data_IF_450842780230
#
_entry.id   IF_450842780230
#
_cell.length_a   1.000
_cell.length_b   1.000
_cell.length_c   1.000
_cell.angle_alpha   90.00
_cell.angle_beta   90.00
_cell.angle_gamma   90.00
#
_symmetry.space_group_name_H-M   'P 1'
#
loop_
_entity.id
_entity.type
_entity.pdbx_description
1 polymer ?
#
# COMPACT_ATOMS: atom_id res chain seq x y z
N UNK A 1 20.83 0.58 -25.08
CA UNK A 1 20.84 1.66 -24.31
C UNK A 1 20.44 3.25 -24.49
N UNK A 2 20.44 3.41 -25.71
CA UNK A 2 20.01 4.55 -26.44
C UNK A 2 18.54 4.76 -25.73
N UNK A 3 17.64 3.69 -26.61
CA UNK A 3 16.50 3.92 -26.39
C UNK A 3 15.65 4.22 -24.82
N UNK A 4 16.68 2.87 -24.03
CA UNK A 4 16.15 2.92 -22.52
C UNK A 4 16.22 4.32 -21.89
N UNK A 5 17.72 4.91 -22.21
CA UNK A 5 17.82 6.32 -21.59
C UNK A 5 16.83 7.21 -22.47
N UNK A 6 16.62 7.12 -23.29
CA UNK A 6 15.63 8.22 -23.74
C UNK A 6 14.03 7.94 -22.94
N UNK A 7 13.33 6.90 -22.85
CA UNK A 7 12.35 6.65 -21.97
C UNK A 7 12.38 7.14 -20.51
N UNK A 8 13.39 6.96 -20.16
CA UNK A 8 13.46 7.34 -18.57
C UNK A 8 13.62 9.01 -18.47
N UNK A 9 14.33 9.80 -19.37
CA UNK A 9 14.26 11.11 -19.41
C UNK A 9 13.14 12.43 -19.80
N UNK A 10 12.03 11.17 -19.91
CA UNK A 10 10.64 12.00 -20.36
C UNK A 10 10.26 13.41 -19.47
N UNK A 11 9.63 14.77 -20.00
CA UNK A 11 9.77 15.72 -19.07
C UNK A 11 7.99 15.76 -18.80
N UNK A 12 7.71 16.03 -17.78
CA UNK A 12 6.32 16.07 -17.39
C UNK A 12 5.37 17.51 -18.67
N UNK A 13 4.54 16.62 -19.12
CA UNK A 13 3.19 17.02 -20.11
C UNK A 13 2.60 18.84 -19.20
N UNK A 14 2.89 19.59 -19.87
CA UNK A 14 2.35 21.04 -19.25
C UNK A 14 0.92 21.19 -19.62
N UNK A 15 0.14 20.69 -20.08
CA UNK A 15 -1.38 20.65 -20.58
C UNK A 15 -2.30 19.48 -20.05
N UNK A 16 -3.27 18.94 -20.29
CA UNK A 16 -4.56 17.59 -19.94
C UNK A 16 -4.02 17.23 -18.33
N UNK A 17 -3.50 18.62 -17.64
CA UNK A 17 -3.75 18.13 -16.26
C UNK A 17 -4.58 18.70 -15.25
N UNK A 18 -5.82 18.89 -16.14
CA UNK A 18 -6.93 19.67 -15.89
C UNK A 18 -8.45 18.88 -15.58
N UNK A 19 -7.95 17.52 -15.76
CA UNK A 19 -8.94 15.94 -15.40
C UNK A 19 -9.76 16.08 -14.07
N UNK A 20 -10.60 16.02 -13.98
CA UNK A 20 -11.30 15.66 -13.04
C UNK A 20 -11.62 13.96 -12.79
N UNK A 21 -12.02 13.40 -11.68
CA UNK A 21 -11.78 11.77 -11.45
C UNK A 21 -13.42 11.96 -11.03
N UNK A 22 -14.45 11.56 -11.26
CA UNK A 22 -15.97 11.70 -11.19
C UNK A 22 -16.13 10.75 -10.10
N UNK A 23 -15.42 9.41 -10.69
CA UNK A 23 -15.56 8.34 -9.78
C UNK A 23 -15.52 8.61 -8.39
N UNK A 24 -13.98 9.41 -7.91
CA UNK A 24 -13.71 9.66 -6.78
C UNK A 24 -14.21 10.62 -5.88
N UNK A 25 -14.68 11.61 -6.96
CA UNK A 25 -15.41 12.70 -6.06
C UNK A 25 -16.88 12.43 -5.58
N UNK A 26 -17.69 11.18 -6.57
CA UNK A 26 -18.92 10.42 -6.47
C UNK A 26 -18.86 9.17 -5.02
N UNK A 27 -18.01 8.69 -5.06
CA UNK A 27 -17.57 8.02 -3.74
C UNK A 27 -17.38 9.12 -2.44
N UNK A 28 -16.03 10.17 -2.98
CA UNK A 28 -16.15 10.99 -1.28
C UNK A 28 -17.43 11.88 -0.95
N UNK A 29 -18.57 12.10 -2.25
CA UNK A 29 -19.97 12.42 -2.10
C UNK A 29 -21.10 11.42 -1.01
N UNK A 30 -20.82 10.28 -1.66
CA UNK A 30 -21.58 9.21 -0.94
C UNK A 30 -21.05 9.17 0.98
N UNK A 31 -19.87 8.95 0.57
CA UNK A 31 -19.44 8.73 2.33
C UNK A 31 -19.45 9.67 2.90
N UNK A 32 -19.56 10.93 2.71
CA UNK A 32 -19.57 12.21 3.22
C UNK A 32 -21.22 12.92 3.72
N UNK A 33 -22.04 12.09 2.89
CA UNK A 33 -23.68 12.50 2.90
C UNK A 33 -24.07 11.61 3.93
N UNK A 34 -23.32 10.38 3.89
CA UNK A 34 -23.59 9.61 5.69
C UNK A 34 -23.53 10.27 7.07
N UNK A 35 -22.73 11.40 7.11
CA UNK A 35 -23.03 11.83 8.31
C UNK A 35 -23.07 13.01 8.38
N UNK A 36 -24.04 13.56 9.37
CA UNK A 36 -24.50 14.90 9.50
C UNK A 36 -23.82 16.07 9.31
N UNK A 37 -23.50 17.00 8.33
CA UNK A 37 -22.89 17.92 8.07
C UNK A 37 -22.20 18.62 9.33
N UNK A 38 -22.83 19.17 10.24
CA UNK A 38 -22.66 19.99 11.71
C UNK A 38 -21.37 18.82 12.08
N UNK A 39 -21.01 17.69 11.87
CA UNK A 39 -20.29 16.89 12.72
C UNK A 39 -19.18 16.50 11.23
N UNK A 40 -19.42 16.44 9.90
CA UNK A 40 -18.38 16.46 8.78
C UNK A 40 -17.70 17.60 8.79
N UNK A 41 -18.37 18.55 8.70
CA UNK A 41 -17.11 20.11 8.28
C UNK A 41 -16.34 20.40 8.92
N UNK A 42 -16.24 20.53 10.66
CA UNK A 42 -15.44 20.76 11.01
C UNK A 42 -14.23 19.76 11.36
N UNK A 43 -14.43 18.90 10.90
CA UNK A 43 -13.49 17.62 10.76
C UNK A 43 -12.88 17.27 9.50
N UNK A 44 -13.17 17.61 8.47
CA UNK A 44 -12.89 17.61 7.24
C UNK A 44 -11.96 19.30 7.43
N UNK A 45 -12.38 20.46 7.79
CA UNK A 45 -11.90 21.75 8.15
C UNK A 45 -10.05 21.40 8.92
N UNK A 46 -10.48 20.53 9.95
CA UNK A 46 -9.64 20.43 10.69
C UNK A 46 -8.44 19.49 9.90
N UNK A 47 -8.59 18.67 9.08
CA UNK A 47 -7.89 17.77 8.68
C UNK A 47 -6.98 18.82 7.22
N UNK A 48 -7.61 19.23 7.01
CA UNK A 48 -6.99 20.49 5.96
C UNK A 48 -6.24 21.28 6.75
N UNK A 49 -7.03 22.16 7.23
CA UNK A 49 -5.57 23.00 8.17
C UNK A 49 -4.61 22.38 9.17
N UNK A 50 -4.76 21.31 9.28
CA UNK A 50 -3.46 20.41 10.23
C UNK A 50 -2.66 19.97 9.00
N UNK A 51 -2.97 19.54 7.68
CA UNK A 51 -2.26 19.37 6.62
C UNK A 51 -1.39 20.85 6.01
N UNK A 52 -2.29 21.55 6.00
CA UNK A 52 -1.10 23.14 5.36
C UNK A 52 -0.60 23.78 6.35
N UNK A 53 -0.25 23.22 7.75
CA UNK A 53 0.32 23.98 8.87
C UNK A 53 1.19 23.02 8.39
N UNK A 54 1.18 21.93 8.45
CA UNK A 54 2.63 20.33 8.33
C UNK A 54 3.38 20.68 7.39
N UNK A 55 2.59 21.32 6.39
CA UNK A 55 3.05 21.83 4.68
C UNK A 55 4.06 22.96 4.98
N UNK A 56 3.89 23.57 5.53
CA UNK A 56 4.16 24.75 5.92
C UNK A 56 5.62 24.69 6.97
N UNK A 57 5.26 23.71 7.47
CA UNK A 57 7.15 23.66 8.69
C UNK A 57 7.78 22.86 7.85
N UNK A 58 7.26 22.17 7.08
CA UNK A 58 8.20 20.82 6.03
C UNK A 58 8.89 21.97 5.22
N UNK A 59 8.48 23.35 4.23
CA UNK A 59 8.58 23.91 3.84
C UNK A 59 10.43 24.47 4.49
N UNK A 60 9.67 24.92 5.89
CA UNK A 60 11.16 24.83 6.86
C UNK A 60 12.05 24.17 7.40
N UNK A 61 11.88 23.07 6.19
CA UNK A 61 12.70 22.08 6.80
C UNK A 61 12.11 21.47 8.02
N UNK A 62 11.15 21.47 9.03
CA UNK A 62 10.60 20.58 10.20
C UNK A 62 10.08 19.90 9.25
N UNK A 63 10.21 18.34 9.87
CA UNK A 63 9.60 17.23 9.94
C UNK A 63 8.54 16.94 10.91
N UNK A 64 7.36 17.28 10.33
CA UNK A 64 6.50 17.06 11.28
C UNK A 64 4.85 16.09 10.72
N UNK A 65 4.11 15.37 11.50
CA UNK A 65 3.21 14.68 11.09
C UNK A 65 2.01 15.47 10.10
N UNK A 66 1.89 15.05 8.85
CA UNK A 66 0.96 15.52 8.21
C UNK A 66 -0.61 15.25 8.38
N UNK A 67 -0.69 14.39 9.10
CA UNK A 67 -2.60 14.00 9.49
C UNK A 67 -2.54 13.69 11.09
N UNK A 68 -3.87 13.17 11.81
CA UNK A 68 -4.05 13.47 12.62
C UNK A 68 -4.11 11.61 12.91
N UNK A 69 -3.23 10.17 13.35
CA UNK A 69 -3.44 9.30 13.37
C UNK A 69 -4.56 8.63 13.98
N UNK A 70 -5.58 9.94 14.90
CA UNK A 70 -7.08 9.18 15.57
C UNK A 70 -8.31 9.44 14.43
N UNK A 71 -8.19 10.15 13.14
CA UNK A 71 -8.82 10.28 11.76
C UNK A 71 -8.21 10.00 10.56
N UNK A 72 -7.91 8.77 10.42
CA UNK A 72 -7.36 8.29 8.86
C UNK A 72 -8.32 8.35 7.51
N UNK A 73 -9.43 8.15 7.96
CA UNK A 73 -10.66 8.48 7.18
C UNK A 73 -10.76 9.91 6.91
N UNK A 74 -10.56 10.80 7.76
CA UNK A 74 -10.49 11.99 7.51
C UNK A 74 -8.93 12.67 5.79
N UNK A 75 -8.33 11.91 6.84
CA UNK A 75 -6.65 12.23 5.89
C UNK A 75 -6.92 11.58 4.22
N UNK A 76 -7.69 9.87 4.42
CA UNK A 76 -8.17 9.38 3.16
C UNK A 76 -9.00 9.95 2.14
N UNK A 77 -9.87 10.40 2.81
CA UNK A 77 -10.92 11.52 2.16
C UNK A 77 -10.31 12.91 1.27
N UNK A 78 -9.30 13.63 2.21
CA UNK A 78 -8.40 14.81 1.93
C UNK A 78 -7.57 14.39 0.59
N UNK A 79 -6.76 13.18 0.67
CA UNK A 79 -5.86 13.02 -0.55
C UNK A 79 -6.46 12.72 -1.67
N UNK A 80 -8.08 11.89 -1.39
CA UNK A 80 -8.62 11.52 -2.57
C UNK A 80 -9.34 12.54 -3.78
N UNK A 81 -9.60 13.61 -2.64
CA UNK A 81 -10.62 15.10 -2.82
C UNK A 81 -8.92 15.80 -4.13
N UNK A 82 -7.99 15.38 -3.03
CA UNK A 82 -6.49 16.40 -3.85
C UNK A 82 -6.31 15.49 -5.40
N UNK A 83 -6.22 14.23 -5.58
CA UNK A 83 -5.91 13.40 -6.39
C UNK A 83 -7.10 14.15 -7.74
N UNK A 84 -8.37 13.76 -7.38
CA UNK A 84 -9.28 14.12 -7.94
C UNK A 84 -9.74 15.60 -8.94
N UNK A 85 -9.65 16.39 -8.18
CA UNK A 85 -9.74 17.81 -8.11
C UNK A 85 -8.40 18.64 -8.68
N UNK A 86 -8.23 19.23 -10.16
CA UNK A 86 -7.31 19.82 -10.07
C UNK A 86 -7.02 21.63 -9.95
N UNK A 87 -7.92 21.88 -9.58
CA UNK A 87 -7.79 22.76 -8.05
C UNK A 87 -6.70 23.15 -6.67
N UNK A 88 -7.24 21.18 -6.54
CA UNK A 88 -6.55 20.94 -4.96
C UNK A 88 -5.02 20.23 -5.37
N UNK A 89 -4.91 19.37 -6.40
CA UNK A 89 -4.18 18.61 -7.19
C UNK A 89 -2.52 18.72 -6.78
N UNK A 90 -2.42 20.32 -6.63
CA UNK A 90 -1.03 20.61 -6.04
C UNK A 90 -0.36 20.24 -4.43
N UNK A 91 -1.83 19.67 -3.94
CA UNK A 91 -1.68 19.35 -2.58
C UNK A 91 -1.44 17.94 -2.25
N UNK A 92 -1.60 17.34 -3.57
CA UNK A 92 -1.49 15.84 -3.37
C UNK A 92 -0.30 15.42 -2.93
N UNK A 93 -0.06 14.33 -1.45
CA UNK A 93 0.84 14.05 -1.42
C UNK A 93 1.00 12.58 -1.00
N UNK A 94 1.96 12.19 -2.62
CA UNK A 94 2.09 10.99 -3.34
C UNK A 94 2.46 10.23 -2.55
N UNK A 95 3.22 10.00 -1.57
CA UNK A 95 3.81 8.91 -0.39
C UNK A 95 2.59 7.79 0.00
N UNK A 96 1.34 8.97 0.38
CA UNK A 96 0.11 7.74 0.71
C UNK A 96 -1.23 8.28 -0.61
N UNK A 97 -0.53 9.20 -0.88
CA UNK A 97 -2.02 9.29 -2.33
C UNK A 97 -2.29 7.77 -3.06
N UNK A 98 -1.27 7.63 -3.70
CA UNK A 98 -0.76 6.49 -4.56
C UNK A 98 -2.07 5.46 -4.26
N UNK A 99 -1.72 5.37 -3.10
CA UNK A 99 -2.80 4.16 -2.70
C UNK A 99 -3.92 4.30 -2.56
N UNK A 100 -4.29 5.26 -2.00
CA UNK A 100 -5.57 6.04 -1.51
C UNK A 100 -6.68 6.04 -2.62
N UNK A 101 -5.90 6.79 -4.28
CA UNK A 101 -6.72 7.04 -5.25
C UNK A 101 -7.34 6.10 -5.73
N UNK A 102 -6.48 5.10 -6.45
CA UNK A 102 -7.36 4.09 -6.55
C UNK A 102 -8.39 3.21 -6.20
N UNK A 103 -8.12 2.83 -4.66
CA UNK A 103 -9.01 2.35 -3.97
C UNK A 103 -10.68 3.18 -4.07
N UNK A 104 -10.11 4.38 -3.91
CA UNK A 104 -11.74 5.27 -4.44
C UNK A 104 -12.17 5.40 -5.06
N UNK A 105 -11.38 5.45 -6.34
CA UNK A 105 -12.17 5.33 -7.93
C UNK A 105 -12.93 4.08 -7.81
N UNK A 106 -12.19 2.85 -7.77
CA UNK A 106 -13.11 1.46 -7.07
C UNK A 106 -14.57 1.69 -6.45
N UNK A 107 -14.44 2.28 -5.58
CA UNK A 107 -15.83 2.48 -4.54
C UNK A 107 -16.41 3.38 -5.73
N UNK A 108 -16.34 4.26 -6.07
CA UNK A 108 -16.86 5.16 -7.17
C UNK A 108 -18.36 4.03 -8.17
N UNK A 109 -16.66 3.53 -8.81
CA UNK A 109 -17.36 2.62 -9.84
C UNK A 109 -18.11 1.45 -9.57
N UNK A 110 -18.53 1.50 -8.44
CA UNK A 110 -19.12 0.19 -7.66
C UNK A 110 -20.39 0.80 -6.74
N UNK A 111 -20.13 2.83 -6.79
CA UNK A 111 -21.49 2.98 -6.14
C UNK A 111 -22.67 2.23 -6.43
N UNK A 112 -22.99 1.94 -7.76
CA UNK A 112 -24.60 1.85 -8.57
C UNK A 112 -24.77 0.40 -7.74
N UNK A 113 -23.98 -0.10 -7.67
CA UNK A 113 -23.59 -1.76 -6.62
C UNK A 113 -24.36 -2.12 -5.56
N UNK A 114 -22.98 -1.08 -4.88
CA UNK A 114 -23.28 -0.81 -3.49
C UNK A 114 -24.46 -0.18 -2.83
N UNK A 115 -25.32 0.98 -3.43
CA UNK A 115 -26.63 1.07 -3.06
C UNK A 115 -27.49 0.41 -2.95
N UNK A 116 -27.45 -1.14 -3.86
CA UNK A 116 -28.58 -1.69 -4.34
C UNK A 116 -28.12 -3.03 -3.20
N UNK A 117 -27.00 -2.69 -2.66
CA UNK A 117 -26.82 -3.94 -1.21
C UNK A 117 -27.28 -3.59 0.40
N UNK A 118 -28.20 -4.36 0.93
CA UNK A 118 -28.40 -4.29 2.29
C UNK A 118 -27.52 -3.72 3.01
N UNK A 119 -27.67 -2.98 4.09
CA UNK A 119 -26.71 -2.33 4.91
C UNK A 119 -25.31 -1.51 4.41
N UNK A 120 -25.38 -1.79 3.76
CA UNK A 120 -24.17 -0.66 2.76
C UNK A 120 -24.01 0.14 2.60
N UNK A 121 -24.80 1.14 3.30
CA UNK A 121 -24.62 2.87 3.82
C UNK A 121 -24.75 2.74 5.29
N UNK A 122 -25.25 2.24 6.11
CA UNK A 122 -25.25 1.12 7.59
C UNK A 122 -23.74 1.02 7.51
N UNK A 123 -22.88 0.42 6.78
CA UNK A 123 -21.67 0.01 6.61
C UNK A 123 -20.39 1.20 6.26
N UNK A 124 -20.62 1.66 5.85
CA UNK A 124 -20.47 3.27 5.85
C UNK A 124 -20.27 4.38 6.15
N UNK A 125 -21.08 4.56 6.76
CA UNK A 125 -21.48 5.39 8.26
C UNK A 125 -20.99 5.02 9.16
N UNK A 126 -20.66 3.77 9.39
CA UNK A 126 -19.85 3.42 10.53
C UNK A 126 -18.27 3.46 10.28
N UNK A 127 -18.04 2.83 9.31
CA UNK A 127 -16.82 3.72 8.52
C UNK A 127 -16.21 5.02 9.11
N UNK A 128 -16.77 5.94 8.74
CA UNK A 128 -16.91 7.56 9.06
C UNK A 128 -17.29 7.79 10.45
N UNK A 129 -17.61 7.09 11.39
CA UNK A 129 -17.74 7.29 12.57
C UNK A 129 -16.97 6.57 13.47
N UNK A 130 -17.15 5.59 13.60
CA UNK A 130 -16.47 4.52 14.44
C UNK A 130 -15.16 3.68 13.77
N UNK A 131 -14.85 3.37 12.64
CA UNK A 131 -14.14 3.00 11.99
C UNK A 131 -12.62 4.19 11.60
N UNK A 132 -12.50 5.22 12.12
CA UNK A 132 -11.68 6.52 11.63
C UNK A 132 -10.45 5.75 11.63
N UNK A 133 -9.79 5.30 12.48
CA UNK A 133 -8.48 4.82 12.94
C UNK A 133 -7.76 3.52 12.08
N UNK A 134 -8.91 2.85 11.45
CA UNK A 134 -8.44 1.82 10.81
C UNK A 134 -9.48 1.53 9.46
N UNK A 135 -9.45 3.01 8.36
CA UNK A 135 -10.73 2.63 7.41
C UNK A 135 -10.38 1.98 6.11
N UNK A 136 -8.99 0.68 6.46
CA UNK A 136 -8.88 -0.23 4.98
C UNK A 136 -9.64 -1.21 5.26
N UNK A 137 -10.19 -1.55 6.81
CA UNK A 137 -10.65 -2.85 6.91
C UNK A 137 -12.35 -2.46 6.19
N UNK A 138 -13.36 -1.82 6.68
CA UNK A 138 -14.27 -1.48 6.13
C UNK A 138 -14.62 -0.82 4.91
N UNK A 139 -13.75 -0.28 4.33
CA UNK A 139 -12.78 -0.13 2.78
C UNK A 139 -13.30 -1.35 2.01
N UNK A 140 -12.33 -2.45 2.55
CA UNK A 140 -12.41 -3.79 2.27
C UNK A 140 -13.76 -4.59 1.77
N UNK A 141 -14.03 -4.48 3.14
CA UNK A 141 -15.55 -4.86 2.94
C UNK A 141 -16.32 -4.42 2.23
N UNK A 142 -16.82 -3.20 1.80
CA UNK A 142 -16.92 -2.23 0.68
C UNK A 142 -17.02 -3.10 -0.56
N UNK A 143 -15.51 -3.31 -0.79
CA UNK A 143 -15.11 -3.65 -2.06
C UNK A 143 -15.68 -5.27 -2.41
N UNK A 144 -15.30 -5.80 -1.23
CA UNK A 144 -15.54 -7.16 -1.59
C UNK A 144 -17.33 -7.38 -1.50
N UNK A 145 -17.98 -6.49 -0.91
CA UNK A 145 -19.48 -6.54 -1.20
C UNK A 145 -20.25 -6.10 -2.37
N UNK A 146 -19.74 -5.36 -3.00
CA UNK A 146 -19.92 -4.64 -4.54
C UNK A 146 -19.23 -6.02 -5.18
N UNK A 147 -17.80 -6.46 -5.19
CA UNK A 147 -17.46 -7.73 -6.03
C UNK A 147 -18.33 -8.17 -6.64
N UNK A 148 -18.76 -8.60 -5.22
CA UNK A 148 -20.25 -10.18 -5.30
C UNK A 148 -21.41 -9.13 -6.06
N UNK A 149 -21.64 -8.34 -5.88
CA UNK A 149 -23.00 -7.86 -6.33
C UNK A 149 -23.01 -7.91 -8.04
N UNK A 150 -21.80 -7.13 -8.33
CA UNK A 150 -21.06 -6.72 -10.01
C UNK A 150 -21.45 -8.29 -10.29
N UNK A 151 -20.47 -9.09 -9.90
CA UNK A 151 -20.87 -10.57 -10.35
C UNK A 151 -22.12 -11.48 -10.18
N UNK A 152 -23.27 -10.67 -10.46
CA UNK A 152 -24.51 -11.49 -10.51
C UNK A 152 -24.97 -12.17 -9.27
N UNK A 153 -24.53 -11.83 -8.02
CA UNK A 153 -25.29 -12.32 -6.76
C UNK A 153 -26.61 -11.53 -6.61
N UNK A 154 -27.74 -12.27 -6.65
CA UNK A 154 -28.95 -11.71 -6.46
C UNK A 154 -28.98 -11.10 -5.03
N UNK A 155 -29.04 -11.47 -3.97
CA UNK A 155 -28.83 -10.64 -2.99
C UNK A 155 -27.37 -10.75 -2.29
N UNK A 156 -27.01 -9.81 -1.90
CA UNK A 156 -25.88 -8.97 -1.25
C UNK A 156 -26.54 -8.50 0.05
N UNK A 157 -25.77 -8.57 1.31
CA UNK A 157 -26.37 -8.09 2.01
C UNK A 157 -25.50 -7.84 3.78
N UNK A 158 -25.31 -6.56 4.25
CA UNK A 158 -23.74 -6.68 5.32
C UNK A 158 -25.21 -7.17 6.68
N UNK A 159 -23.84 -8.10 7.29
CA UNK A 159 -25.00 -8.50 8.74
C UNK A 159 -24.51 -7.23 9.65
N UNK A 160 -26.06 -6.78 10.50
CA UNK A 160 -25.80 -5.65 10.95
C UNK A 160 -24.90 -6.29 12.33
N UNK A 161 -23.99 -5.69 12.67
CA UNK A 161 -23.57 -5.95 14.31
C UNK A 161 -24.24 -5.84 15.78
N UNK A 162 -24.34 -6.93 16.59
CA UNK A 162 -25.17 -7.22 17.88
C UNK A 162 -23.93 -7.16 18.58
N UNK A 163 -23.47 -6.13 19.20
CA UNK A 163 -22.36 -5.93 20.59
C UNK A 163 -22.94 -6.87 21.90
N UNK A 164 -22.24 -8.26 21.99
CA UNK A 164 -22.64 -8.66 23.30
C UNK A 164 -23.27 -10.50 22.86
N UNK A 165 -23.07 -10.44 21.16
CA UNK A 165 -23.61 -11.76 20.64
C UNK A 165 -22.72 -12.06 19.92
N UNK A 166 -22.55 -13.49 19.83
CA UNK A 166 -21.75 -14.66 18.85
C UNK A 166 -21.13 -13.93 17.59
N UNK A 167 -19.71 -13.75 17.56
CA UNK A 167 -19.19 -13.25 16.60
C UNK A 167 -20.24 -13.77 14.84
N UNK A 168 -20.34 -12.60 13.95
CA UNK A 168 -21.31 -12.90 13.04
C UNK A 168 -20.20 -12.35 12.00
N UNK A 169 -20.77 -13.56 10.61
CA UNK A 169 -19.49 -13.12 9.32
C UNK A 169 -20.33 -11.75 8.85
N UNK A 170 -19.13 -10.78 8.51
CA UNK A 170 -19.64 -9.55 7.33
C UNK A 170 -20.26 -9.35 6.32
N UNK A 171 -21.01 -10.46 5.84
CA UNK A 171 -21.89 -10.34 4.40
C UNK A 171 -22.68 -11.60 4.51
N UNK A 172 -23.72 -11.87 4.01
CA UNK A 172 -25.01 -12.70 3.07
C UNK A 172 -24.95 -12.69 1.86
N UNK A 173 -24.46 -13.58 1.11
CA UNK A 173 -24.86 -13.40 -0.24
C UNK A 173 -25.41 -14.95 -0.95
N UNK A 174 -26.34 -14.46 -1.78
CA UNK A 174 -27.58 -15.43 -2.41
C UNK A 174 -27.24 -15.61 -4.24
N UNK A 175 -27.02 -16.31 -4.65
CA UNK A 175 -27.24 -16.41 -6.08
C UNK A 175 -28.00 -18.15 -6.30
N UNK A 176 -29.49 -18.31 -6.78
CA UNK A 176 -30.11 -19.01 -7.31
C UNK A 176 -30.65 -20.25 -5.89
N UNK A 177 -29.75 -21.30 -5.44
CA UNK A 177 -30.00 -22.47 -4.41
C UNK A 177 -28.59 -22.03 -3.76
N UNK A 178 -27.78 -21.44 -4.11
CA UNK A 178 -26.18 -20.82 -3.55
C UNK A 178 -26.57 -19.88 -2.28
N UNK A 179 -26.00 -20.42 -0.97
CA UNK A 179 -26.07 -19.50 0.00
C UNK A 179 -24.73 -19.14 0.81
N UNK A 180 -24.08 -18.19 1.03
CA UNK A 180 -22.80 -18.12 1.45
C UNK A 180 -23.32 -17.35 2.68
N UNK A 181 -22.10 -17.29 3.93
CA UNK A 181 -21.57 -16.42 4.61
C UNK A 181 -20.46 -16.13 4.28
N UNK A 182 -19.93 -14.39 4.41
CA UNK A 182 -18.59 -13.75 3.80
C UNK A 182 -18.01 -13.44 4.97
N UNK A 183 -16.82 -13.74 5.11
CA UNK A 183 -15.79 -12.84 6.52
C UNK A 183 -15.13 -12.04 5.26
N UNK A 184 -14.62 -10.97 5.88
CA UNK A 184 -13.86 -10.48 5.12
C UNK A 184 -12.70 -9.91 6.44
N UNK A 185 -11.61 -9.90 6.14
CA UNK A 185 -9.88 -9.70 6.66
C UNK A 185 -9.29 -8.53 6.03
N UNK A 186 -8.98 -7.47 6.47
CA UNK A 186 -7.86 -6.71 5.92
C UNK A 186 -6.33 -7.20 6.45
N UNK A 187 -5.85 -7.68 6.24
CA UNK A 187 -4.35 -7.83 6.80
C UNK A 187 -3.78 -6.31 6.53
N UNK A 188 -3.88 -5.87 7.57
CA UNK A 188 -3.04 -4.53 7.45
C UNK A 188 -1.76 -4.93 7.65
N UNK A 189 -1.04 -3.59 7.99
CA UNK A 189 0.65 -3.80 7.61
C UNK A 189 1.27 -4.09 8.59
N UNK A 190 0.55 -4.47 9.74
CA UNK A 190 0.63 -5.30 11.43
C UNK A 190 1.20 -6.49 11.24
N UNK A 191 1.86 -6.80 11.86
CA UNK A 191 2.84 -8.52 11.96
C UNK A 191 4.10 -8.40 11.04
N UNK A 192 4.80 -9.15 10.83
CA UNK A 192 6.02 -10.01 10.38
C UNK A 192 6.11 -9.30 9.45
N UNK A 193 5.26 -8.24 8.30
CA UNK A 193 5.95 -8.09 7.01
C UNK A 193 6.14 -6.74 7.63
N UNK A 194 5.46 -6.46 8.59
CA UNK A 194 6.32 -4.56 8.80
C UNK A 194 7.53 -4.80 9.54
N UNK A 195 7.66 -5.74 10.32
CA UNK A 195 8.78 -5.70 11.38
C UNK A 195 9.81 -5.99 10.21
N UNK A 196 9.64 -6.52 9.20
CA UNK A 196 10.70 -6.98 8.22
C UNK A 196 10.64 -6.06 7.35
N UNK A 197 10.16 -4.88 6.94
CA UNK A 197 9.95 -3.68 6.76
C UNK A 197 10.54 -2.51 7.50
N UNK A 198 10.32 -2.42 8.69
CA UNK A 198 11.16 -1.87 9.22
C UNK A 198 12.41 -2.37 10.11
N UNK A 199 12.69 -2.90 10.01
CA UNK A 199 14.25 -3.64 10.30
C UNK A 199 15.14 -2.98 8.98
N UNK A 200 14.37 -3.08 7.84
CA UNK A 200 15.00 -2.64 6.45
C UNK A 200 15.12 -1.27 6.50
N UNK A 201 14.31 -0.40 7.29
CA UNK A 201 14.14 1.03 7.23
C UNK A 201 15.71 1.37 8.17
N UNK A 202 15.16 0.66 9.36
CA UNK A 202 16.24 0.98 10.12
C UNK A 202 17.69 0.85 9.65
N UNK A 203 18.27 -0.51 8.97
CA UNK A 203 19.47 -1.02 8.17
C UNK A 203 19.24 0.75 7.06
N UNK A 204 18.83 0.77 6.16
CA UNK A 204 18.86 2.04 5.09
C UNK A 204 19.14 3.30 6.45
N UNK A 205 18.55 4.03 7.62
CA UNK A 205 18.57 4.88 7.66
C UNK A 205 19.98 5.19 8.56
N UNK A 206 20.93 4.00 9.13
CA UNK A 206 22.24 3.84 9.34
C UNK A 206 22.90 4.16 8.45
N UNK A 207 22.87 3.43 6.84
CA UNK A 207 23.15 3.74 5.80
C UNK A 207 23.33 5.14 5.33
N UNK A 208 22.23 6.04 5.48
CA UNK A 208 22.06 7.45 5.38
C UNK A 208 23.15 8.30 5.94
N UNK A 209 23.23 8.14 7.43
CA UNK A 209 23.72 8.52 8.11
C UNK A 209 25.02 8.33 7.45
N UNK A 210 26.24 7.44 7.25
CA UNK A 210 27.28 7.03 7.16
C UNK A 210 27.71 8.27 5.81
N UNK A 211 26.74 7.43 4.72
CA UNK A 211 26.56 8.31 3.82
C UNK A 211 26.56 10.44 3.85
N UNK A 212 25.86 10.82 4.58
CA UNK A 212 25.87 11.95 4.79
C UNK A 212 27.04 12.27 5.68
N UNK A 213 27.61 11.19 6.55
CA UNK A 213 28.81 11.94 7.72
C UNK A 213 30.39 12.05 6.41
N UNK A 214 30.34 11.07 5.66
CA UNK A 214 31.33 10.97 4.96
C UNK A 214 30.83 12.17 3.52
N UNK A 215 30.31 13.06 4.31
CA UNK A 215 29.51 13.64 2.59
C UNK A 215 29.71 13.00 1.14
N UNK A 216 29.12 12.01 0.63
CA UNK A 216 29.52 11.14 -0.24
C UNK A 216 28.05 10.50 -0.19
N UNK A 217 27.39 11.04 -1.73
CA UNK A 217 26.41 10.61 -2.57
C UNK A 217 26.36 8.75 -3.10
N UNK A 218 25.31 8.30 -2.35
CA UNK A 218 25.80 6.62 -2.53
C UNK A 218 24.60 5.82 -3.09
N UNK A 219 24.35 4.72 -3.56
CA UNK A 219 23.79 3.65 -4.13
C UNK A 219 24.01 2.74 -3.32
N UNK A 220 22.64 1.87 -2.21
CA UNK A 220 22.72 1.13 -1.99
C UNK A 220 21.63 -0.19 -2.38
N UNK A 221 22.21 -1.26 -3.68
CA UNK A 221 21.29 -2.29 -3.46
C UNK A 221 21.46 -3.77 -3.00
N UNK A 222 20.51 -4.21 -2.31
CA UNK A 222 20.44 -5.14 -1.41
C UNK A 222 19.53 -6.08 -1.62
N UNK A 223 19.70 -7.63 -1.52
CA UNK A 223 18.73 -9.00 -1.45
C UNK A 223 19.16 -9.48 -0.53
N UNK A 224 18.55 -9.85 0.38
CA UNK A 224 18.78 -10.22 1.88
C UNK A 224 18.50 -11.53 1.77
N UNK A 225 19.42 -12.40 1.71
CA UNK A 225 19.09 -14.02 1.88
C UNK A 225 18.89 -14.56 3.30
N UNK A 226 19.02 -13.99 3.88
CA UNK A 226 18.60 -13.53 5.66
C UNK A 226 17.51 -12.58 5.77
N UNK A 227 16.91 -13.27 7.48
CA UNK A 227 15.59 -12.53 7.73
C UNK A 227 15.87 -11.15 8.34
N UNK A 228 15.69 -10.08 7.83
CA UNK A 228 16.40 -8.52 7.82
C UNK A 228 15.84 -8.26 9.43
N UNK A 229 15.30 -8.67 10.74
CA UNK A 229 15.03 -9.35 11.58
C UNK A 229 16.63 -9.56 12.39
N UNK A 230 17.16 -10.27 12.06
CA UNK A 230 18.67 -10.98 12.15
C UNK A 230 19.44 -10.55 12.20
N UNK A 231 19.39 -9.53 11.27
CA UNK A 231 20.08 -8.69 10.61
C UNK A 231 20.79 -7.54 11.93
N UNK A 232 22.06 -7.43 12.42
CA UNK A 232 22.58 -6.07 12.66
C UNK A 232 22.18 -4.76 12.28
N UNK A 233 22.00 -3.78 12.88
CA UNK A 233 20.98 -3.12 12.08
C UNK A 233 22.60 -1.96 11.29
N UNK A 234 23.27 -2.15 11.82
CA UNK A 234 24.46 -1.46 11.07
C UNK A 234 25.06 -2.37 9.63
N UNK A 235 24.24 -3.81 9.39
CA UNK A 235 24.90 -4.26 8.31
C UNK A 235 25.49 -3.48 6.82
N UNK A 236 24.23 -3.06 6.55
CA UNK A 236 24.47 -2.19 4.99
C UNK A 236 25.14 -0.69 5.38
N UNK A 237 25.42 -0.06 6.72
CA UNK A 237 26.45 1.01 7.07
C UNK A 237 27.52 0.57 6.65
N UNK A 238 28.06 -0.56 7.49
CA UNK A 238 29.20 -1.58 7.18
C UNK A 238 29.97 -1.37 5.66
N UNK A 239 28.79 -1.87 5.25
CA UNK A 239 29.10 -1.88 3.29
C UNK A 239 29.34 -0.66 2.97
N UNK A 240 28.79 0.74 3.08
CA UNK A 240 28.87 1.91 2.63
C UNK A 240 30.17 2.63 3.45
N UNK A 241 30.49 2.08 4.54
CA UNK A 241 32.16 2.76 5.29
C UNK A 241 33.28 1.70 4.34
N UNK A 242 33.07 0.57 4.39
CA UNK A 242 34.25 -0.23 3.47
C UNK A 242 34.49 0.64 1.93
N UNK A 243 33.35 0.75 1.42
CA UNK A 243 33.12 1.25 0.36
C UNK A 243 33.92 2.07 0.30
N UNK A 244 33.39 3.07 0.90
CA UNK A 244 34.37 4.69 0.78
C UNK A 244 35.66 4.66 1.63
N UNK A 245 36.15 4.03 1.96
CA UNK A 245 37.66 3.71 2.56
C UNK A 245 37.92 3.12 1.69
N UNK A 246 37.43 2.52 0.47
CA UNK A 246 38.46 1.77 -1.01
C UNK A 246 38.88 0.54 -0.49
N UNK A 247 38.18 -0.37 0.40
CA UNK A 247 38.88 -1.63 1.19
C UNK A 247 38.32 -2.68 -0.08
N UNK A 248 36.62 -2.67 -0.11
CA UNK A 248 36.04 -3.82 -0.66
C UNK A 248 35.98 -3.10 -2.21
N UNK A 249 35.90 -4.45 -2.89
CA UNK A 249 34.53 -4.45 -4.27
C UNK A 249 32.91 -3.43 -4.24
N UNK A 250 32.94 -2.84 -4.97
CA UNK A 250 31.62 -2.17 -5.22
C UNK A 250 30.27 -3.35 -4.63
N UNK A 251 31.01 -4.11 -4.48
CA UNK A 251 29.69 -5.53 -4.56
C UNK A 251 30.38 -6.49 -3.52
N UNK A 252 28.97 -6.97 -2.97
CA UNK A 252 29.34 -7.92 -1.90
C UNK A 252 28.43 -9.10 -2.12
N UNK A 253 29.26 -10.63 -1.51
CA UNK A 253 28.04 -11.52 -1.66
C UNK A 253 28.12 -12.15 0.36
N UNK A 254 27.46 -12.38 1.11
CA UNK A 254 28.08 -13.11 2.24
C UNK A 254 26.24 -13.55 3.01
N UNK A 255 26.42 -14.01 4.16
CA UNK A 255 25.35 -14.97 5.11
C UNK A 255 24.00 -13.77 5.10
N UNK A 256 24.05 -12.71 5.21
CA UNK A 256 22.96 -11.71 5.05
C UNK A 256 22.39 -11.32 3.90
N UNK A 257 23.06 -11.88 2.72
CA UNK A 257 22.79 -11.67 1.27
C UNK A 257 24.12 -10.99 0.41
N UNK A 258 23.53 -10.29 -1.01
CA UNK A 258 24.08 -10.23 -2.01
C UNK A 258 23.39 -8.76 -2.13
N UNK A 259 24.77 -7.74 -2.60
CA UNK A 259 24.42 -6.52 -3.02
C UNK A 259 25.61 -5.93 -3.96
N UNK A 260 25.54 -4.06 -3.69
CA UNK A 260 26.15 -3.89 -4.25
C UNK A 260 26.38 -2.38 -3.37
N UNK A 261 27.06 -1.56 -3.34
CA UNK A 261 27.13 0.08 -3.24
C UNK A 261 28.39 0.77 -4.03
N UNK A 262 27.34 2.01 -4.48
CA UNK A 262 28.22 2.60 -6.02
C UNK A 262 27.79 4.33 -5.74
N UNK A 263 28.75 4.90 -6.16
CA UNK A 263 28.17 6.46 -6.39
C UNK A 263 27.32 6.91 -7.60
N UNK A 264 26.65 7.60 -6.99
CA UNK A 264 25.23 8.02 -7.54
C UNK A 264 25.54 9.13 -9.03
N UNK A 265 24.85 8.35 -9.77
CA UNK A 265 25.12 8.63 -11.27
C UNK A 265 24.07 9.84 -11.68
N UNK A 266 24.54 11.19 -11.67
CA UNK A 266 23.96 12.55 -11.72
C UNK A 266 23.30 12.88 -12.78
N UNK A 267 23.53 12.11 -14.10
CA UNK A 267 23.26 13.00 -14.88
C UNK A 267 21.88 12.52 -16.04
N UNK A 268 20.57 11.51 -15.47
CA UNK A 268 19.72 11.56 -15.55
C UNK A 268 18.95 12.84 -14.90
N UNK A 269 19.23 12.67 -13.65
CA UNK A 269 18.20 13.04 -12.44
C UNK A 269 18.75 14.88 -12.46
N UNK A 270 20.01 15.63 -12.93
CA UNK A 270 20.09 16.28 -13.09
C UNK A 270 19.78 17.24 -14.67
N UNK A 271 19.50 16.74 -15.31
CA UNK A 271 19.42 16.95 -16.80
C UNK A 271 17.45 16.79 -16.62
N UNK A 272 16.70 16.21 -15.67
CA UNK A 272 15.05 16.30 -15.90
C UNK A 272 14.89 17.59 -14.56
N UNK A 273 15.61 17.65 -13.66
CA UNK A 273 15.57 18.86 -12.81
C UNK A 273 15.90 20.16 -13.59
N UNK A 274 16.73 19.93 -14.22
CA UNK A 274 16.43 21.67 -15.30
C UNK A 274 15.28 22.58 -15.85
N UNK A 275 14.43 21.38 -15.83
CA UNK A 275 13.07 21.02 -16.17
C UNK A 275 11.83 21.19 -15.42
N UNK A 276 11.79 20.28 -14.80
CA UNK A 276 10.92 19.40 -13.89
C UNK A 276 11.23 19.88 -12.19
N UNK A 277 10.65 19.89 -11.70
CA UNK A 277 10.35 19.81 -10.20
C UNK A 277 9.95 18.54 -9.67
N UNK A 278 10.56 17.54 -8.99
CA UNK A 278 10.32 16.23 -8.76
C UNK A 278 9.94 15.83 -7.44
N UNK A 279 9.19 15.22 -7.05
CA UNK A 279 8.96 14.45 -5.88
C UNK A 279 9.97 13.95 -4.72
N UNK A 280 10.47 14.77 -4.17
CA UNK A 280 11.52 14.35 -3.48
C UNK A 280 11.50 12.95 -2.85
N UNK A 281 12.42 11.70 -3.25
CA UNK A 281 11.91 9.80 -2.57
C UNK A 281 10.95 9.08 -3.80
N UNK A 282 10.67 9.96 -4.81
CA UNK A 282 9.32 9.05 -5.01
C UNK A 282 10.02 8.19 -6.16
N UNK A 283 9.25 7.76 -6.61
CA UNK A 283 9.58 6.26 -7.46
C UNK A 283 10.35 6.81 -9.07
N UNK A 284 10.00 7.79 -9.62
CA UNK A 284 10.54 8.81 -10.58
C UNK A 284 11.74 9.13 -10.10
N UNK A 285 12.42 9.61 -8.88
CA UNK A 285 13.18 10.27 -8.70
C UNK A 285 14.73 8.93 -8.27
N UNK A 286 13.82 7.52 -7.79
CA UNK A 286 14.76 6.25 -7.84
C UNK A 286 14.86 6.01 -9.56
N UNK A 287 13.97 6.11 -10.50
CA UNK A 287 14.15 5.43 -11.56
C UNK A 287 15.50 6.33 -12.14
N UNK A 288 15.22 7.78 -12.14
CA UNK A 288 16.51 8.67 -12.59
C UNK A 288 17.93 8.49 -11.89
N UNK A 289 17.72 7.98 -10.88
CA UNK A 289 19.30 7.61 -9.28
C UNK A 289 19.63 6.74 -9.93
N UNK A 290 18.89 5.42 -10.14
CA UNK A 290 19.43 3.90 -10.65
C UNK A 290 19.39 3.34 -11.92
N UNK A 291 18.53 4.00 -12.39
CA UNK A 291 18.45 4.02 -14.44
C UNK A 291 17.05 3.18 -14.71
N UNK A 292 15.98 3.19 -13.94
CA UNK A 292 15.30 1.81 -13.51
C UNK A 292 14.28 1.94 -12.37
N UNK A 293 13.25 1.41 -12.43
CA UNK A 293 12.45 1.03 -11.37
C UNK A 293 11.82 -0.17 -11.81
N UNK A 294 12.04 -1.00 -10.37
CA UNK A 294 11.22 -2.52 -10.21
C UNK A 294 10.69 -1.52 -8.61
N UNK A 295 9.01 -2.02 -8.79
CA UNK A 295 8.07 -2.40 -8.42
C UNK A 295 8.23 -2.94 -7.28
N UNK A 296 9.33 -3.99 -7.14
CA UNK A 296 8.99 -5.11 -6.46
C UNK A 296 10.85 -4.57 -4.85
N UNK A 297 11.12 -3.59 -5.39
CA UNK A 297 11.94 -3.13 -4.67
C UNK A 297 11.91 -2.02 -3.62
N UNK A 298 11.79 -2.51 -2.25
CA UNK A 298 11.33 -1.14 -1.22
C UNK A 298 12.61 -0.70 -0.91
N UNK A 299 12.19 0.60 -1.39
CA UNK A 299 13.28 1.81 -1.42
C UNK A 299 13.49 2.74 -0.30
N UNK A 300 14.15 3.69 0.45
CA UNK A 300 14.91 4.34 1.48
C UNK A 300 15.32 5.67 0.56
N UNK A 301 15.12 6.51 0.92
CA UNK A 301 16.14 8.36 0.19
C UNK A 301 16.09 8.92 1.31
N UNK A 302 17.20 9.33 1.43
CA UNK A 302 17.91 10.53 2.23
C UNK A 302 18.56 11.25 1.53
N UNK A 303 19.00 12.66 2.11
CA UNK A 303 19.35 13.43 1.14
C UNK A 303 19.20 15.26 1.64
N UNK A 304 19.90 15.89 0.83
CA UNK A 304 20.37 17.13 0.94
C UNK A 304 19.68 18.05 -0.90
N UNK A 305 18.39 18.99 -0.57
CA UNK A 305 18.01 19.55 -1.64
C UNK A 305 17.34 20.74 -1.40
N UNK A 306 16.92 21.32 -2.07
CA UNK A 306 16.11 22.84 -2.16
C UNK A 306 14.76 22.41 -2.58
N UNK A 307 13.64 22.73 -2.03
CA UNK A 307 12.39 22.88 -2.37
C UNK A 307 11.85 24.10 -3.42
N UNK A 308 11.35 23.14 -3.86
CA UNK A 308 10.47 24.22 -4.91
C UNK A 308 9.38 25.28 -4.68
N UNK A 309 9.31 26.17 -5.34
CA UNK A 309 8.38 27.52 -4.96
C UNK A 309 6.83 26.93 -4.72
N UNK A 310 6.46 27.25 -3.47
CA UNK A 310 5.17 26.71 -2.91
C UNK A 310 4.69 25.51 -3.38
N UNK A 311 5.86 24.36 -3.34
CA UNK A 311 5.90 22.79 -3.46
C UNK A 311 7.12 21.98 -2.69
N UNK A 312 6.94 22.01 -0.68
CA UNK A 312 7.97 22.14 -0.27
C UNK A 312 8.34 20.33 -0.24
N UNK A 313 7.44 19.50 -0.94
CA UNK A 313 7.62 18.13 -1.06
C UNK A 313 8.44 17.42 -2.85
N UNK A 314 8.30 18.74 -3.28
CA UNK A 314 9.45 18.70 -4.57
C UNK A 314 10.88 19.42 -4.69
N UNK A 315 11.74 18.33 -5.02
CA UNK A 315 13.17 19.35 -5.34
C UNK A 315 13.21 19.36 -6.80
N UNK A 316 13.28 21.11 -6.37
CA UNK A 316 14.02 21.74 -6.99
C UNK A 316 15.98 21.26 -8.08
N UNK A 317 16.57 21.71 -6.74
CA UNK A 317 17.78 20.48 -7.16
C UNK A 317 18.36 20.09 -5.93
N UNK A 318 19.18 18.84 -6.05
CA UNK A 318 19.72 17.75 -5.22
C UNK A 318 21.22 18.41 -5.44
N UNK A 319 21.75 18.67 -4.00
CA UNK A 319 23.43 18.43 -3.65
C UNK A 319 23.42 16.99 -3.21
N UNK A 320 22.91 16.47 -2.94
CA UNK A 320 23.48 15.39 -2.29
C UNK A 320 22.28 14.09 -1.95
N UNK A 321 22.50 12.83 -2.01
CA UNK A 321 21.36 11.90 -2.19
C UNK A 321 22.29 10.24 -1.41
N UNK A 322 21.47 9.70 -0.65
CA UNK A 322 21.76 8.40 -0.40
C UNK A 322 20.55 7.43 -0.46
N UNK A 323 20.05 6.57 -1.42
CA UNK A 323 19.30 5.81 -2.25
C UNK A 323 20.05 4.49 -1.10
N UNK A 324 19.37 3.77 -0.69
CA UNK A 324 19.33 2.13 -0.26
C UNK A 324 17.57 1.63 -0.84
N UNK A 325 17.63 0.65 -1.39
CA UNK A 325 16.86 -0.51 -2.05
C UNK A 325 17.01 -1.60 -1.59
N UNK A 326 16.13 -2.50 -1.36
CA UNK A 326 16.61 -4.23 -0.72
C UNK A 326 14.75 -4.76 -1.55
N UNK A 327 15.21 -6.23 -1.48
CA UNK A 327 14.32 -7.36 -0.96
C UNK A 327 14.56 -7.93 -0.35
N UNK A 328 13.50 -9.27 0.11
CA UNK A 328 13.93 -10.28 0.95
C UNK A 328 14.03 -11.41 0.08
N UNK A 329 14.57 -12.11 0.44
CA UNK A 329 14.60 -13.46 -0.67
C UNK A 329 14.35 -14.88 0.60
N UNK A 330 14.04 -14.36 2.05
CA UNK A 330 13.86 -15.62 2.80
C UNK A 330 13.32 -16.37 2.34
N UNK A 331 13.04 -18.23 2.56
CA UNK A 331 12.41 -18.56 2.83
C UNK A 331 11.68 -18.83 3.65
N UNK A 332 12.40 -18.71 4.76
CA UNK A 332 11.50 -18.20 6.29
C UNK A 332 10.96 -17.60 6.47
N UNK A 333 10.86 -16.27 5.93
CA UNK A 333 10.09 -15.19 6.17
C UNK A 333 8.71 -15.38 5.14
N UNK A 334 9.47 -16.12 4.18
CA UNK A 334 8.03 -16.59 3.36
C UNK A 334 7.60 -17.93 3.93
N UNK A 335 7.67 -18.63 4.71
CA UNK A 335 7.18 -19.76 5.71
C UNK A 335 6.20 -19.19 6.90
N UNK A 336 7.04 -18.18 7.66
CA UNK A 336 6.05 -17.30 8.63
C UNK A 336 5.47 -16.52 7.75
N UNK A 337 5.35 -15.78 6.90
CA UNK A 337 4.25 -15.03 6.18
C UNK A 337 3.13 -15.91 5.86
N UNK A 338 3.07 -17.43 5.53
CA UNK A 338 2.28 -18.70 5.31
C UNK A 338 1.59 -18.85 6.25
N UNK A 339 2.27 -19.00 7.40
CA UNK A 339 1.70 -19.53 8.94
C UNK A 339 0.92 -18.25 9.45
N UNK A 340 1.22 -17.13 9.12
CA UNK A 340 0.40 -15.91 9.59
C UNK A 340 -0.81 -16.04 8.83
N UNK A 341 -0.95 -15.97 7.53
CA UNK A 341 -2.05 -16.26 6.41
C UNK A 341 -3.09 -18.00 7.46
N UNK A 342 -2.64 -18.71 7.40
CA UNK A 342 -3.28 -19.35 8.33
C UNK A 342 -4.00 -19.04 9.79
N UNK A 343 -3.48 -18.37 10.45
CA UNK A 343 -3.48 -17.72 11.88
C UNK A 343 -5.05 -16.67 11.71
N UNK A 344 -4.52 -16.06 10.44
CA UNK A 344 -5.52 -14.97 9.76
C UNK A 344 -6.89 -15.55 9.35
N UNK A 345 -6.95 -16.52 8.84
CA UNK A 345 -8.19 -17.49 8.28
C UNK A 345 -8.61 -18.39 9.75
N UNK A 346 -7.80 -18.80 10.36
CA UNK A 346 -8.65 -19.25 12.00
C UNK A 346 -9.37 -18.17 12.58
N UNK A 347 -8.85 -17.19 12.81
CA UNK A 347 -10.06 -16.06 12.99
C UNK A 347 -10.97 -15.70 12.96
N UNK A 348 -11.04 -15.49 11.59
CA UNK A 348 -12.36 -15.72 10.55
C UNK A 348 -13.26 -16.13 10.45
N UNK A 349 -12.50 -17.98 10.25
CA UNK A 349 -13.16 -18.93 10.43
C UNK A 349 -13.93 -19.28 11.75
N UNK A 350 -13.77 -18.67 12.53
CA UNK A 350 -13.93 -18.82 14.14
C UNK A 350 -15.56 -17.99 14.14
N UNK A 351 -15.59 -17.25 12.96
CA UNK A 351 -16.93 -16.02 12.95
C UNK A 351 -18.21 -16.44 12.05
N UNK A 352 -17.78 -17.40 11.39
CA UNK A 352 -19.00 -17.91 10.55
C UNK A 352 -19.68 -19.54 11.20
N UNK A 353 -21.03 -19.04 10.79
CA UNK A 353 -22.27 -19.32 11.67
C UNK A 353 -22.26 -21.19 11.79
N UNK A 354 -21.28 -22.10 10.83
CA UNK A 354 -21.52 -23.25 10.37
C UNK A 354 -23.00 -23.78 10.22
N UNK A 355 -24.19 -23.20 10.17
CA UNK A 355 -25.06 -23.11 9.42
C UNK A 355 -25.22 -23.51 7.71
N UNK A 356 -24.02 -22.61 7.21
CA UNK A 356 -23.94 -22.31 5.83
C UNK A 356 -22.49 -22.39 5.34
N UNK A 357 -22.48 -22.63 3.82
CA UNK A 357 -20.82 -22.73 3.75
C UNK A 357 -19.80 -21.55 3.47
N UNK A 358 -19.02 -21.41 4.17
CA UNK A 358 -18.23 -20.22 4.40
C UNK A 358 -17.36 -19.74 3.81
N UNK A 359 -16.99 -18.70 3.32
CA UNK A 359 -15.80 -18.24 2.61
C UNK A 359 -15.29 -16.91 3.21
N UNK A 360 -14.05 -17.26 3.16
CA UNK A 360 -13.01 -15.93 3.96
C UNK A 360 -12.61 -14.74 2.77
N UNK A 361 -12.23 -13.71 2.82
CA UNK A 361 -11.30 -12.90 1.97
C UNK A 361 -10.37 -12.32 2.75
N UNK A 362 -9.26 -12.38 2.55
CA UNK A 362 -7.76 -12.13 3.13
C UNK A 362 -7.76 -10.66 1.98
N UNK A 363 -7.41 -9.79 2.47
CA UNK A 363 -7.11 -8.26 1.82
C UNK A 363 -5.68 -7.92 2.06
N UNK A 364 -4.38 -8.05 0.84
CA UNK A 364 -2.87 -8.07 1.25
C UNK A 364 -2.95 -6.56 0.54
N UNK A 365 -1.84 -5.44 1.19
CA UNK A 365 -1.11 -4.78 0.28
C UNK A 365 -0.17 -5.22 0.40
N UNK A 366 0.35 -5.85 -0.93
CA UNK A 366 1.32 -5.82 -1.45
C UNK A 366 2.83 -4.43 -1.35
N UNK A 367 3.25 -4.34 -0.50
CA UNK A 367 4.72 -3.35 -0.70
C UNK A 367 5.83 -4.28 -1.10
N UNK A 368 6.55 -3.65 -2.12
CA UNK A 368 8.13 -4.06 -2.17
C UNK A 368 8.77 -5.52 -2.57
N UNK A 369 7.86 -5.64 -3.05
CA UNK A 369 8.22 -6.97 -3.57
C UNK A 369 8.79 -8.47 -2.89
N UNK A 370 7.48 -8.12 -2.11
CA UNK A 370 7.99 -9.27 -0.46
C UNK A 370 7.38 -10.69 -0.73
N UNK A 371 7.04 -10.56 -2.16
CA UNK A 371 6.54 -12.32 -2.35
C UNK A 371 6.95 -12.55 -3.84
N UNK A 372 7.94 -13.13 -3.64
CA UNK A 372 8.24 -14.11 -4.86
C UNK A 372 6.42 -14.97 -4.73
N UNK A 373 5.67 -14.27 -5.45
CA UNK A 373 3.96 -14.56 -5.87
C UNK A 373 3.82 -16.29 -5.11
N UNK A 374 4.55 -17.40 -6.55
CA UNK A 374 4.92 -18.51 -6.59
C UNK A 374 5.13 -19.06 -5.89
N UNK A 375 6.02 -19.05 -4.70
CA UNK A 375 6.29 -19.56 -3.41
C UNK A 375 5.62 -19.18 -2.32
N UNK A 376 4.51 -17.96 -2.27
CA UNK A 376 3.82 -17.54 -1.13
C UNK A 376 2.56 -18.22 -1.49
N UNK A 377 2.24 -18.55 -2.57
CA UNK A 377 0.77 -18.95 -3.16
C UNK A 377 1.13 -20.60 -2.84
N UNK A 378 2.21 -21.09 -3.30
CA UNK A 378 2.52 -22.30 -2.86
C UNK A 378 1.93 -23.25 -1.80
N UNK A 379 2.90 -22.16 -0.48
CA UNK A 379 2.77 -22.23 0.75
C UNK A 379 1.27 -21.96 1.54
N UNK A 380 0.58 -21.14 1.15
CA UNK A 380 -0.56 -20.54 1.95
C UNK A 380 -1.92 -21.88 1.30
N UNK A 381 -1.09 -22.14 0.00
CA UNK A 381 -2.29 -23.48 -0.65
C UNK A 381 -2.32 -24.51 0.20
N UNK A 382 -0.45 -24.87 0.58
CA UNK A 382 -0.49 -25.95 1.64
C UNK A 382 -1.14 -26.12 2.57
N UNK A 383 -0.88 -24.79 3.52
CA UNK A 383 -1.80 -24.34 4.45
C UNK A 383 -3.03 -24.22 5.05
N UNK A 384 -3.70 -24.14 3.42
CA UNK A 384 -5.50 -24.04 3.32
C UNK A 384 -5.78 -25.94 2.59
N UNK A 385 -5.35 -26.62 2.33
CA UNK A 385 -5.61 -28.00 2.44
C UNK A 385 -5.38 -28.86 3.60
N UNK A 386 -4.65 -28.60 4.34
CA UNK A 386 -4.70 -29.30 6.28
C UNK A 386 -5.24 -28.24 7.21
N UNK A 387 -6.08 -27.16 6.77
CA UNK A 387 -6.85 -26.45 7.32
C UNK A 387 -7.93 -27.23 7.84
N UNK A 388 -8.43 -27.34 9.23
CA UNK A 388 -9.20 -28.04 9.99
C UNK A 388 -10.30 -26.66 10.00
N UNK A 389 -11.89 -26.98 9.25
CA UNK A 389 -12.53 -25.68 9.59
C UNK A 389 -13.36 -25.91 10.53
N UNK A 390 -13.22 -27.07 11.49
CA UNK A 390 -13.99 -27.20 12.53
C UNK A 390 -15.49 -27.54 12.15
N UNK A 391 -16.52 -26.60 12.38
CA UNK A 391 -18.35 -26.34 12.85
C UNK A 391 -18.17 -25.22 11.49
N UNK A 392 -16.83 -24.14 11.29
CA UNK A 392 -17.25 -23.22 10.71
C UNK A 392 -18.31 -23.57 9.25
N UNK A 393 -17.83 -24.71 8.15
CA UNK A 393 -18.34 -25.22 7.45
C UNK A 393 -17.47 -23.82 6.40
N UNK A 394 -16.46 -23.46 6.52
CA UNK A 394 -15.39 -23.15 5.38
C UNK A 394 -14.86 -23.73 4.34
N UNK A 395 -15.61 -23.50 3.16
CA UNK A 395 -14.78 -24.16 2.07
C UNK A 395 -13.96 -23.65 1.04
N UNK A 396 -13.66 -21.99 1.06
CA UNK A 396 -12.65 -20.72 0.02
C UNK A 396 -12.65 -20.08 1.23
N UNK A 397 -11.02 -19.60 0.58
CA UNK A 397 -10.11 -18.89 1.01
C UNK A 397 -9.74 -17.83 -0.06
N UNK A 398 -9.62 -16.41 0.03
CA UNK A 398 -9.46 -15.87 -1.05
C UNK A 398 -8.05 -15.23 -0.11
N UNK A 399 -6.70 -14.86 -1.21
CA UNK A 399 -6.11 -13.86 -1.00
C UNK A 399 -6.22 -12.94 -2.12
N UNK A 400 -6.80 -11.92 -1.59
CA UNK A 400 -6.33 -10.42 -2.18
C UNK A 400 -5.63 -9.64 -2.13
N UNK A 401 -4.35 -9.71 -3.44
CA UNK A 401 -3.38 -9.01 -3.04
C UNK A 401 -3.59 -7.79 -4.05
N UNK A 402 -3.80 -6.65 -3.33
CA UNK A 402 -3.29 -5.30 -4.04
C UNK A 402 -2.32 -4.32 -3.85
N UNK A 403 -1.72 -4.59 -5.05
CA UNK A 403 -0.35 -3.75 -4.88
C UNK A 403 -0.54 -2.41 -5.83
N UNK A 404 -0.75 -0.97 -4.79
CA UNK A 404 -0.75 0.00 -5.40
C UNK A 404 0.49 0.42 -6.16
N UNK A 405 0.56 0.67 -7.48
CA UNK A 405 2.22 1.09 -8.15
C UNK A 405 2.54 2.94 -8.07
N UNK A 406 3.68 2.60 -8.01
CA UNK A 406 4.62 4.29 -8.06
C UNK A 406 4.70 4.10 -9.40
N UNK A 407 3.95 4.92 -10.07
CA UNK A 407 3.98 5.08 -11.77
C UNK A 407 5.20 5.20 -12.32
N UNK A 408 5.91 5.36 -12.44
CA UNK A 408 6.89 6.43 -13.99
C UNK A 408 7.13 6.70 -15.03
N UNK A 409 5.53 6.35 -15.70
CA UNK A 409 5.33 6.41 -17.31
C UNK A 409 4.89 7.78 -16.75
N UNK A 410 4.79 8.72 -18.28
CA UNK A 410 4.56 9.57 -18.29
C UNK A 410 3.52 10.60 -18.54
N UNK A 411 2.28 9.68 -18.46
CA UNK A 411 0.63 9.87 -18.57
C UNK A 411 0.23 9.34 -17.39
N UNK A 412 0.87 8.35 -16.53
CA UNK A 412 -0.22 7.72 -15.46
C UNK A 412 0.03 8.45 -14.05
N UNK A 413 -0.68 8.16 -13.03
CA UNK A 413 -0.95 9.23 -12.12
C UNK A 413 -1.10 7.83 -10.82
N UNK A 414 -1.89 7.20 -11.61
CA UNK A 414 -1.73 5.76 -10.13
C UNK A 414 -1.59 4.31 -11.36
N UNK A 415 -1.22 3.69 -10.93
CA UNK A 415 -1.69 2.38 -11.26
C UNK A 415 -1.86 1.45 -9.91
N UNK A 416 -2.58 -0.14 -9.89
CA UNK A 416 -2.82 -0.99 -9.37
C UNK A 416 -2.81 -2.31 -9.97
N UNK A 417 -1.59 -3.10 -9.44
CA UNK A 417 -1.96 -4.47 -9.84
C UNK A 417 -2.50 -5.64 -8.63
N UNK A 418 -3.48 -5.97 -9.41
CA UNK A 418 -4.36 -6.67 -8.00
C UNK A 418 -3.68 -7.88 -8.81
N UNK A 419 -3.90 -9.08 -7.74
CA UNK A 419 -3.71 -11.06 -7.76
C UNK A 419 -4.89 -11.40 -6.84
N UNK A 420 -5.66 -11.75 -7.43
CA UNK A 420 -6.74 -12.84 -6.38
C UNK A 420 -6.52 -14.46 -6.91
N UNK A 421 -5.56 -14.82 -5.41
CA UNK A 421 -5.57 -16.19 -5.40
C UNK A 421 -6.85 -16.86 -4.74
N UNK A 422 -7.22 -17.95 -5.10
CA UNK A 422 -8.74 -18.68 -4.56
C UNK A 422 -7.60 -20.09 -3.68
N UNK A 423 -7.94 -20.48 -2.76
CA UNK A 423 -7.64 -21.65 -1.74
C UNK A 423 -8.49 -22.42 -1.41
N UNK A 424 -9.05 -23.68 -1.70
CA UNK A 424 -10.13 -24.63 -1.20
C UNK A 424 -9.08 -25.28 0.04
N UNK A 425 -10.51 -25.59 0.56
CA UNK A 425 -10.55 -25.59 2.25
C UNK A 425 -10.53 -26.83 1.83
N UNK A 426 -9.43 -28.14 2.51
CA UNK A 426 -9.69 -29.23 2.25
C UNK A 426 -10.01 -29.71 1.64
N UNK A 427 -11.05 -30.47 0.66
CA UNK A 427 -12.12 -30.99 -0.53
C UNK A 427 -13.34 -30.32 -0.61
N UNK A 428 -13.52 -29.15 -1.11
CA UNK A 428 -14.59 -28.50 -0.89
C UNK A 428 -15.66 -29.05 -1.33
N UNK A 429 -16.97 -28.95 -1.25
CA UNK A 429 -18.34 -29.74 -1.76
C UNK A 429 -18.85 -28.76 -2.81
N UNK A 430 -18.61 -27.53 -3.26
CA UNK A 430 -19.41 -26.66 -3.67
C UNK A 430 -18.38 -25.88 -4.93
N UNK A 431 -18.99 -25.72 -5.99
CA UNK A 431 -18.11 -24.98 -7.02
C UNK A 431 -17.40 -23.33 -6.19
N UNK A 432 -16.38 -22.46 -6.90
CA UNK A 432 -16.08 -21.82 -6.41
C UNK A 432 -17.00 -20.81 -6.65
N UNK A 433 -16.87 -19.38 -5.43
CA UNK A 433 -17.99 -18.39 -5.71
C UNK A 433 -17.63 -17.64 -7.06
N UNK A 434 -16.95 -17.00 -7.38
CA UNK A 434 -16.43 -15.60 -7.56
C UNK A 434 -16.04 -15.64 -9.54
#
# INVERSE_FOLDING_TARGET
MSETLSDIMWLAQRHGQDWLDEDVLEAISWLTSLVPTREWEPRAAAANARYQAAKADWAQGRRVPLMDPADQIAWYLLQARFYADPISRHDFFEPDGYRIAPVFRRLGQLLPDLRRIGGADERAARLMTHGRMQPDDGIYELLVAGTYKRRGWESVEFVPEKPGLAKQPDLLVDRGRMHRVVECKRAGRSGYAHEERSAGERMAAQAHEISRTLRRSTIVLARFAAELTDLPEDYLANKVARFAGGQDRSVWNDEGGRGMVADVTWGPLRRVLRHDDIYFGSSRMVQLLIGGYDPSLDTSVAGEWVPADGRPFHAHSVSRVSLVGWISLSEEAARRKASHFRGVVGRASDQLPGDRPGVVHVGYEAVGGNSVDGLRHRLNRAQMRTFDARESRLQWVYGNYFMPEHVTARNESAAVSETTAWYPVGRPTTAEPL
#
